data_IF_876103551243
#
_entry.id   IF_876103551243
#
_cell.length_a   1.000
_cell.length_b   1.000
_cell.length_c   1.000
_cell.angle_alpha   90.00
_cell.angle_beta   90.00
_cell.angle_gamma   90.00
#
_symmetry.space_group_name_H-M   'P 1'
#
loop_
_entity.id
_entity.type
_entity.pdbx_description
1 polymer ?
#
# COMPACT_ATOMS: atom_id res chain seq x y z
N UNK A 1 9.86 27.18 -3.24
CA UNK A 1 9.42 26.05 -3.08
C UNK A 1 7.64 25.89 -2.94
N UNK A 2 7.65 25.26 -4.35
CA UNK A 2 6.07 25.13 -4.44
C UNK A 2 5.65 24.02 -3.74
N UNK A 3 4.55 24.68 -2.88
CA UNK A 3 3.41 24.17 -2.23
C UNK A 3 2.62 23.21 -2.96
N UNK A 4 2.28 22.02 -3.36
CA UNK A 4 1.00 21.29 -4.08
C UNK A 4 -0.08 21.87 -3.00
N UNK A 5 -1.13 21.99 -3.53
CA UNK A 5 -2.69 22.27 -2.92
C UNK A 5 -3.14 20.88 -2.79
N UNK A 6 -3.09 20.34 -1.85
CA UNK A 6 -4.09 19.11 -1.47
C UNK A 6 -5.35 19.19 -2.55
N UNK A 7 -5.69 18.41 -3.22
CA UNK A 7 -7.01 18.17 -4.08
C UNK A 7 -8.46 17.49 -2.90
N UNK A 8 -9.50 17.72 -3.26
CA UNK A 8 -10.59 17.21 -2.96
C UNK A 8 -10.60 16.06 -3.04
N UNK A 9 -10.93 14.78 -2.02
CA UNK A 9 -11.19 13.12 -2.19
C UNK A 9 -12.40 13.50 -3.35
N UNK A 10 -11.77 12.18 -4.09
CA UNK A 10 -12.47 11.90 -5.33
C UNK A 10 -12.06 12.63 -6.69
N UNK A 11 -11.48 13.91 -6.72
CA UNK A 11 -10.89 14.59 -7.56
C UNK A 11 -10.57 13.70 -8.61
N UNK A 12 -10.60 13.75 -10.15
CA UNK A 12 -10.80 13.09 -11.06
C UNK A 12 -9.92 13.82 -11.90
N UNK A 13 -8.71 13.16 -12.76
CA UNK A 13 -7.93 13.62 -13.78
C UNK A 13 -7.84 12.67 -14.87
N UNK A 14 -8.03 13.21 -16.24
CA UNK A 14 -7.80 12.47 -17.26
C UNK A 14 -6.17 12.48 -17.89
N UNK A 15 -5.68 14.24 -17.57
CA UNK A 15 -4.35 14.18 -17.93
C UNK A 15 -3.39 14.52 -16.17
N UNK A 16 -2.20 13.82 -16.45
CA UNK A 16 -1.71 13.65 -15.12
C UNK A 16 -1.39 15.40 -14.40
N UNK A 17 -1.68 15.52 -13.56
CA UNK A 17 -1.54 16.73 -12.44
C UNK A 17 -0.34 17.33 -12.01
N UNK A 18 0.87 16.35 -11.54
CA UNK A 18 1.96 16.42 -10.81
C UNK A 18 2.71 14.98 -11.56
N UNK A 19 4.02 15.34 -11.38
CA UNK A 19 4.66 14.26 -11.60
C UNK A 19 4.00 13.27 -10.28
N UNK A 20 3.73 11.81 -10.86
CA UNK A 20 3.22 11.09 -9.83
C UNK A 20 4.06 9.38 -10.62
N UNK A 21 4.61 8.61 -9.41
CA UNK A 21 5.70 8.09 -9.08
C UNK A 21 4.59 6.55 -8.72
N UNK A 22 5.42 5.81 -9.25
CA UNK A 22 4.80 4.11 -8.77
C UNK A 22 6.20 3.16 -9.19
N UNK A 23 6.38 2.77 -7.70
CA UNK A 23 7.52 1.50 -7.61
C UNK A 23 7.39 0.40 -8.74
N UNK A 24 8.02 -0.07 -9.40
CA UNK A 24 8.22 -1.24 -10.05
C UNK A 24 6.59 -1.38 -11.21
N UNK A 25 6.33 -0.15 -11.59
CA UNK A 25 5.09 0.32 -12.35
C UNK A 25 5.41 -0.61 -13.67
N UNK A 26 6.39 -1.48 -14.13
CA UNK A 26 6.58 -2.02 -15.61
C UNK A 26 6.80 -3.33 -15.01
N UNK A 27 7.15 -3.52 -13.73
CA UNK A 27 7.45 -4.99 -13.69
C UNK A 27 6.67 -6.09 -13.17
N UNK A 28 6.14 -4.90 -11.65
CA UNK A 28 4.85 -5.48 -10.71
C UNK A 28 3.54 -6.06 -11.74
N UNK A 29 3.13 -7.04 -11.09
CA UNK A 29 1.50 -7.60 -11.92
C UNK A 29 0.55 -6.46 -11.11
N UNK A 30 -0.39 -6.36 -11.60
CA UNK A 30 -1.45 -6.01 -11.29
C UNK A 30 -2.08 -6.79 -9.83
N UNK A 31 -1.89 -5.94 -8.54
CA UNK A 31 -2.32 -6.72 -7.50
C UNK A 31 -3.90 -7.14 -7.15
N UNK A 32 -4.41 -7.92 -6.70
CA UNK A 32 -5.83 -7.95 -6.41
C UNK A 32 -6.35 -6.94 -5.37
N UNK A 33 -5.62 -6.46 -4.76
CA UNK A 33 -5.69 -4.77 -4.29
C UNK A 33 -5.72 -4.13 -4.81
N UNK A 34 -5.46 -3.80 -5.60
CA UNK A 34 -5.39 -2.76 -7.14
C UNK A 34 -6.46 -2.48 -7.70
N UNK A 35 -7.60 -3.66 -7.92
CA UNK A 35 -9.22 -3.43 -8.25
C UNK A 35 -10.04 -3.95 -7.55
N UNK A 36 -11.34 -3.89 -7.91
CA UNK A 36 -12.86 -4.82 -7.61
C UNK A 36 -13.20 -5.01 -8.89
N UNK A 37 -13.49 -6.76 -8.67
CA UNK A 37 -14.06 -7.32 -9.51
C UNK A 37 -15.79 -6.86 -9.58
N UNK A 38 -16.44 -6.57 -10.54
CA UNK A 38 -18.16 -6.47 -11.19
C UNK A 38 -18.61 -7.45 -10.52
N UNK A 39 -19.75 -7.74 -9.10
CA UNK A 39 -20.22 -8.70 -8.63
C UNK A 39 -21.43 -9.26 -9.83
N UNK A 40 -22.01 -7.87 -10.64
CA UNK A 40 -23.05 -7.89 -11.38
C UNK A 40 -22.59 -8.50 -12.78
N UNK A 41 -21.12 -8.49 -13.41
CA UNK A 41 -20.80 -8.93 -14.08
C UNK A 41 -19.40 -9.66 -14.43
N UNK A 42 -19.16 -11.23 -13.98
CA UNK A 42 -18.17 -11.90 -14.32
C UNK A 42 -17.35 -11.52 -15.16
N UNK A 43 -15.76 -11.46 -14.99
CA UNK A 43 -14.54 -11.23 -15.45
C UNK A 43 -14.15 -9.59 -15.41
N UNK A 44 -15.29 -8.93 -15.35
CA UNK A 44 -15.08 -7.31 -14.97
C UNK A 44 -14.71 -6.74 -13.89
N UNK A 45 -14.31 -5.64 -14.23
CA UNK A 45 -13.86 -4.77 -13.02
C UNK A 45 -14.91 -3.83 -13.05
N UNK A 46 -14.85 -3.47 -11.55
CA UNK A 46 -15.97 -2.17 -11.16
C UNK A 46 -15.30 -1.04 -12.03
N UNK A 47 -16.02 -0.40 -12.00
CA UNK A 47 -15.28 1.60 -12.89
C UNK A 47 -16.09 2.29 -12.14
N UNK A 48 -15.59 3.10 -12.29
CA UNK A 48 -15.77 4.12 -10.85
C UNK A 48 -16.11 5.75 -12.19
N UNK A 49 -17.15 6.68 -11.76
CA UNK A 49 -17.77 7.82 -12.16
C UNK A 49 -16.44 9.12 -11.58
N UNK A 50 -16.69 10.04 -12.34
CA UNK A 50 -15.87 11.26 -11.71
C UNK A 50 -16.38 11.62 -10.12
N UNK A 51 -15.55 12.01 -9.68
CA UNK A 51 -15.98 12.52 -8.18
C UNK A 51 -15.94 11.23 -7.52
N UNK A 52 -15.50 9.95 -7.76
CA UNK A 52 -16.00 8.69 -7.08
C UNK A 52 -14.63 8.52 -5.83
N UNK A 53 -15.07 8.84 -4.67
CA UNK A 53 -14.74 8.94 -3.44
C UNK A 53 -13.97 7.43 -3.07
N UNK A 54 -14.42 6.56 -3.64
CA UNK A 54 -14.53 5.18 -3.18
C UNK A 54 -13.89 4.41 -4.75
N UNK A 55 -13.03 5.23 -5.24
CA UNK A 55 -12.51 4.70 -6.71
C UNK A 55 -11.02 3.65 -5.96
N UNK A 56 -11.21 2.78 -6.80
CA UNK A 56 -10.00 1.75 -6.20
C UNK A 56 -9.11 1.26 -7.52
N UNK A 57 -7.82 1.22 -7.41
CA UNK A 57 -7.05 1.43 -9.10
C UNK A 57 -5.48 1.12 -8.30
N UNK A 58 -4.84 1.03 -9.04
CA UNK A 58 -3.19 0.92 -9.14
C UNK A 58 -2.70 2.37 -8.34
N UNK A 59 -2.34 2.25 -7.07
CA UNK A 59 -1.45 2.90 -6.20
C UNK A 59 -0.79 4.02 -7.12
N UNK A 60 -0.42 4.89 -6.84
CA UNK A 60 0.86 5.99 -7.20
C UNK A 60 0.76 7.26 -6.26
N UNK A 61 1.83 7.82 -6.38
CA UNK A 61 1.65 8.96 -5.64
C UNK A 61 2.74 9.96 -5.71
N UNK A 62 2.41 11.65 -5.92
CA UNK A 62 3.05 12.91 -6.01
C UNK A 62 3.64 13.29 -4.34
N UNK A 63 5.12 13.37 -4.82
CA UNK A 63 5.88 14.01 -3.56
C UNK A 63 5.59 15.50 -3.58
N UNK A 64 5.57 15.98 -2.37
CA UNK A 64 4.93 17.45 -2.06
C UNK A 64 6.62 18.41 -2.37
N UNK A 65 7.85 17.51 -2.65
CA UNK A 65 8.61 18.22 -2.91
C UNK A 65 9.58 17.46 -3.94
N UNK A 66 10.95 18.05 -4.85
CA UNK A 66 11.59 17.20 -5.65
C UNK A 66 12.81 16.30 -5.63
N UNK A 67 12.41 14.63 -5.82
CA UNK A 67 12.53 13.83 -5.32
C UNK A 67 14.43 13.69 -5.77
N UNK A 68 15.28 13.65 -5.40
CA UNK A 68 17.01 13.83 -5.72
C UNK A 68 17.30 12.31 -6.33
N UNK A 69 18.20 12.29 -7.14
CA UNK A 69 18.96 10.88 -8.10
C UNK A 69 19.56 9.74 -7.16
N UNK A 70 19.34 8.70 -6.94
CA UNK A 70 19.92 7.31 -7.74
C UNK A 70 19.24 6.27 -7.29
N UNK A 71 19.02 5.12 -7.76
CA UNK A 71 19.10 3.56 -7.26
C UNK A 71 17.75 3.07 -6.77
N UNK A 72 16.76 3.40 -7.30
CA UNK A 72 15.90 2.18 -7.42
C UNK A 72 15.04 1.64 -8.62
N UNK A 73 14.47 0.75 -9.61
CA UNK A 73 13.55 1.21 -10.03
C UNK A 73 12.26 1.63 -10.20
N UNK A 74 12.45 2.82 -10.04
CA UNK A 74 11.13 3.66 -9.60
C UNK A 74 10.52 4.60 -11.05
N UNK A 75 9.38 4.32 -11.11
CA UNK A 75 8.72 5.00 -12.84
C UNK A 75 7.65 5.99 -12.51
N UNK A 76 7.50 6.98 -13.22
CA UNK A 76 7.05 8.28 -12.78
C UNK A 76 5.98 8.12 -14.48
N UNK A 77 5.01 9.00 -13.86
CA UNK A 77 4.58 9.97 -15.11
C UNK A 77 4.69 11.22 -15.34
N UNK A 78 4.82 11.64 -16.55
CA UNK A 78 5.21 13.26 -16.27
C UNK A 78 4.02 14.23 -15.93
N UNK A 79 4.40 15.61 -15.74
CA UNK A 79 3.03 16.56 -15.78
C UNK A 79 2.66 16.37 -17.16
N UNK A 80 1.28 16.29 -16.94
CA UNK A 80 0.37 16.46 -18.22
C UNK A 80 0.13 15.27 -19.12
N UNK A 81 1.11 14.20 -19.07
CA UNK A 81 0.68 13.13 -19.72
C UNK A 81 -1.17 12.56 -19.89
N UNK A 82 -1.37 12.32 -20.66
CA UNK A 82 -2.86 11.53 -20.92
C UNK A 82 -2.49 10.90 -20.73
N UNK A 83 -3.63 10.19 -20.01
CA UNK A 83 -4.50 8.76 -19.71
C UNK A 83 -5.17 8.18 -20.69
N UNK A 84 -4.83 6.92 -21.02
CA UNK A 84 -5.66 6.49 -22.30
C UNK A 84 -6.77 6.39 -21.56
N UNK A 85 -7.88 6.34 -23.32
CA UNK A 85 -9.53 6.10 -23.13
C UNK A 85 -9.87 5.50 -21.55
N UNK A 86 -10.86 4.91 -20.58
CA UNK A 86 -11.21 4.12 -19.73
C UNK A 86 -10.09 4.33 -18.46
N UNK A 87 -9.48 5.25 -18.12
CA UNK A 87 -8.55 5.52 -17.06
C UNK A 87 -8.97 7.00 -16.87
N UNK A 88 -8.75 7.12 -15.27
CA UNK A 88 -8.47 8.76 -14.59
C UNK A 88 -7.51 8.08 -13.70
N UNK A 89 -6.98 9.23 -12.83
CA UNK A 89 -6.16 9.45 -11.69
C UNK A 89 -7.04 9.54 -10.64
N UNK A 90 -7.61 9.20 -9.44
CA UNK A 90 -8.79 9.54 -8.20
C UNK A 90 -7.27 10.05 -6.84
N UNK A 91 -7.83 10.97 -6.93
CA UNK A 91 -7.26 11.55 -5.32
C UNK A 91 -7.79 10.81 -4.34
N UNK A 92 -7.03 10.28 -3.39
CA UNK A 92 -7.77 9.98 -2.04
C UNK A 92 -6.82 10.18 -0.85
N UNK A 93 -5.98 10.54 -0.85
CA UNK A 93 -5.81 11.05 0.68
C UNK A 93 -4.00 11.59 0.31
N UNK A 94 -3.81 12.22 1.61
CA UNK A 94 -2.51 12.66 1.59
C UNK A 94 -1.30 11.65 2.56
N UNK A 95 -0.57 11.23 1.85
CA UNK A 95 0.36 10.03 2.62
C UNK A 95 1.11 11.29 4.11
N UNK A 96 1.67 10.39 4.86
CA UNK A 96 2.42 10.81 6.61
C UNK A 96 3.92 9.96 5.72
N UNK A 97 4.75 10.40 4.92
CA UNK A 97 6.16 9.63 5.10
C UNK A 97 7.13 10.15 5.46
N UNK A 98 7.80 8.99 6.21
CA UNK A 98 9.02 9.16 7.04
C UNK A 98 9.53 9.89 6.67
N UNK A 99 10.21 9.60 5.11
CA UNK A 99 11.45 9.50 4.55
C UNK A 99 11.06 10.57 2.92
N UNK A 100 11.78 11.04 2.27
CA UNK A 100 13.06 12.02 2.79
C UNK A 100 12.49 12.84 4.23
N UNK A 101 13.47 13.73 5.09
CA UNK A 101 12.91 14.60 6.36
C UNK A 101 12.66 15.78 5.79
N UNK A 102 12.60 16.34 4.58
CA UNK A 102 12.26 17.19 4.40
C UNK A 102 11.00 16.91 3.41
N UNK A 103 10.48 15.62 2.86
CA UNK A 103 9.32 14.96 2.67
C UNK A 103 8.48 14.71 3.36
N UNK A 104 7.51 15.47 4.07
CA UNK A 104 6.47 14.65 5.30
C UNK A 104 5.10 14.20 4.59
N UNK A 105 5.36 14.42 3.08
CA UNK A 105 3.46 14.29 3.04
C UNK A 105 4.35 14.05 1.19
N UNK A 106 3.10 13.21 0.72
CA UNK A 106 2.88 13.03 -0.48
C UNK A 106 1.04 12.88 -0.87
N UNK A 107 0.58 13.17 -2.21
CA UNK A 107 -0.72 13.08 -2.59
C UNK A 107 -0.79 11.63 -3.10
N UNK A 108 -1.74 10.83 -2.69
CA UNK A 108 -1.84 9.49 -2.94
C UNK A 108 -3.31 9.52 -3.84
N UNK A 109 -2.75 9.03 -5.37
CA UNK A 109 -3.66 8.53 -6.09
C UNK A 109 -3.82 7.24 -6.45
N UNK A 110 -5.11 6.95 -6.90
CA UNK A 110 -5.05 5.64 -7.67
C UNK A 110 -5.55 5.88 -9.11
N UNK A 111 -5.26 4.90 -10.36
CA UNK A 111 -5.04 5.26 -11.69
C UNK A 111 -6.48 3.72 -11.64
N UNK A 112 -7.54 4.37 -11.71
CA UNK A 112 -8.83 3.70 -11.71
C UNK A 112 -9.30 3.20 -13.09
N UNK A 113 -10.28 2.22 -13.37
CA UNK A 113 -11.12 2.25 -14.71
C UNK A 113 -12.45 3.05 -14.58
N UNK A 114 -12.66 3.91 -15.65
CA UNK A 114 -13.80 4.65 -15.61
C UNK A 114 -15.11 4.26 -17.08
N UNK A 115 -14.39 2.97 -17.33
CA UNK A 115 -15.20 2.09 -18.12
C UNK A 115 -15.07 1.02 -18.17
N UNK A 116 -16.39 0.08 -18.41
CA UNK A 116 -16.02 -1.60 -18.23
C UNK A 116 -14.92 -2.08 -19.06
N UNK A 117 -13.63 -2.75 -18.05
CA UNK A 117 -12.73 -3.41 -18.84
C UNK A 117 -12.54 -4.56 -17.66
N UNK A 118 -11.37 -5.62 -18.47
CA UNK A 118 -11.69 -7.24 -17.90
C UNK A 118 -9.94 -6.57 -17.04
N UNK A 119 -9.66 -7.64 -16.15
CA UNK A 119 -8.07 -7.33 -15.53
C UNK A 119 -6.78 -7.53 -16.73
N UNK A 120 -7.17 -8.21 -17.68
CA UNK A 120 -6.00 -8.13 -18.88
C UNK A 120 -5.85 -6.73 -19.56
N UNK A 121 -6.77 -6.56 -19.75
CA UNK A 121 -7.27 -5.03 -20.04
C UNK A 121 -6.63 -3.87 -19.88
N UNK A 122 -6.52 -4.00 -18.12
CA UNK A 122 -6.69 -3.15 -17.42
C UNK A 122 -4.60 -2.90 -17.07
N UNK A 123 -4.68 -4.02 -16.63
CA UNK A 123 -3.29 -4.55 -16.99
C UNK A 123 -2.13 -3.86 -17.81
N UNK A 124 -2.81 -4.31 -18.96
CA UNK A 124 -2.13 -4.00 -20.68
C UNK A 124 -1.89 -2.41 -20.80
N UNK A 125 -3.10 -1.94 -20.01
CA UNK A 125 -2.95 -0.30 -20.18
C UNK A 125 -2.20 0.56 -19.28
N UNK A 126 -2.00 -0.04 -18.03
CA UNK A 126 -1.25 0.28 -17.09
C UNK A 126 -0.16 0.13 -17.12
N UNK A 127 0.82 -1.34 -17.85
CA UNK A 127 1.85 -1.55 -18.31
C UNK A 127 2.30 -0.40 -19.36
N UNK A 128 1.70 0.15 -20.84
CA UNK A 128 2.00 0.51 -21.45
C UNK A 128 1.21 2.28 -21.37
N UNK A 129 1.34 2.68 -19.87
CA UNK A 129 1.44 4.64 -19.41
C UNK A 129 2.89 4.73 -20.28
N UNK A 130 3.21 5.80 -20.13
CA UNK A 130 4.21 6.17 -20.53
C UNK A 130 5.32 6.79 -19.49
N UNK A 131 5.32 5.31 -18.43
CA UNK A 131 6.24 5.32 -17.43
C UNK A 131 7.80 5.68 -17.84
N UNK A 132 8.11 6.83 -17.07
CA UNK A 132 9.82 7.42 -17.28
C UNK A 132 10.54 6.63 -16.10
N UNK A 133 11.88 6.00 -16.10
CA UNK A 133 12.53 5.48 -15.37
C UNK A 133 13.13 6.97 -14.36
N UNK A 134 12.92 6.77 -12.66
CA UNK A 134 13.56 7.54 -12.07
C UNK A 134 14.11 6.57 -11.16
N UNK A 135 15.82 7.83 -10.36
CA UNK A 135 16.23 7.56 -9.92
C UNK A 135 15.69 7.78 -8.30
N UNK A 136 14.90 7.51 -7.29
CA UNK A 136 14.60 8.00 -6.53
C UNK A 136 15.01 7.23 -4.93
N UNK A 137 16.53 8.26 -4.94
CA UNK A 137 17.54 7.57 -4.00
C UNK A 137 17.15 7.10 -2.27
N UNK A 138 16.15 8.27 -2.03
CA UNK A 138 15.38 7.96 -0.60
C UNK A 138 14.48 7.50 -0.49
N UNK A 139 14.14 6.27 -1.25
CA UNK A 139 12.82 5.09 -0.57
C UNK A 139 13.35 3.80 -0.50
N UNK A 140 13.99 2.84 -1.63
CA UNK A 140 14.39 1.06 -1.48
C UNK A 140 14.91 0.84 -0.43
N UNK A 141 16.06 1.59 0.17
CA UNK A 141 16.89 1.36 0.94
C UNK A 141 16.16 2.29 2.51
N UNK A 142 15.84 3.45 2.54
CA UNK A 142 15.00 3.50 3.89
C UNK A 142 13.54 3.50 3.84
N UNK A 143 12.90 2.93 2.79
CA UNK A 143 11.67 2.14 3.34
C UNK A 143 11.72 1.00 3.55
N UNK A 144 12.66 0.42 3.93
CA UNK A 144 13.22 -0.55 5.22
C UNK A 144 12.65 -0.26 6.02
N UNK A 145 12.63 1.26 6.79
CA UNK A 145 12.67 1.55 8.20
C UNK A 145 11.40 2.17 7.97
N UNK A 146 11.04 1.56 9.24
CA UNK A 146 9.54 2.68 9.91
C UNK A 146 10.41 3.62 11.04
N UNK A 147 8.95 4.60 11.38
CA UNK A 147 9.18 4.93 12.58
C UNK A 147 9.72 3.95 14.03
N UNK A 148 10.54 4.67 14.78
CA UNK A 148 11.25 3.90 15.70
C UNK A 148 11.69 5.16 16.66
N UNK A 149 10.42 5.87 17.72
CA UNK A 149 11.12 6.00 18.95
C UNK A 149 10.87 5.50 19.75
N UNK A 150 11.41 5.97 21.24
CA UNK A 150 10.70 5.18 22.16
C UNK A 150 9.76 5.48 22.99
N UNK A 151 9.01 6.85 21.99
CA UNK A 151 7.83 7.24 22.50
C UNK A 151 6.53 7.31 21.13
N UNK A 152 6.59 6.83 20.18
CA UNK A 152 5.96 7.03 19.31
C UNK A 152 4.30 6.59 19.75
N UNK A 153 4.12 5.75 20.36
CA UNK A 153 2.45 6.05 20.82
C UNK A 153 2.44 6.74 21.84
N UNK A 154 2.98 7.71 22.44
CA UNK A 154 2.57 8.41 23.41
C UNK A 154 1.69 9.72 22.95
N UNK A 155 0.63 9.61 23.53
CA UNK A 155 -0.78 10.32 23.41
C UNK A 155 -2.07 9.77 22.30
N UNK A 156 -1.32 8.68 21.82
CA UNK A 156 -2.13 7.36 20.95
C UNK A 156 -3.04 7.38 22.20
N UNK A 157 -4.36 7.39 21.79
CA UNK A 157 -5.57 7.52 22.84
C UNK A 157 -5.88 5.81 22.19
N UNK A 158 -6.59 5.69 21.24
CA UNK A 158 -7.04 4.44 20.80
C UNK A 158 -6.41 3.48 21.26
N UNK A 159 -6.68 3.02 21.73
CA UNK A 159 -5.97 1.80 22.24
C UNK A 159 -6.09 0.38 20.68
N UNK A 160 -7.18 0.48 19.64
CA UNK A 160 -6.78 -0.22 18.41
C UNK A 160 -6.07 0.60 17.59
N UNK A 161 -5.63 1.65 17.60
CA UNK A 161 -4.64 2.46 16.42
C UNK A 161 -2.98 1.66 17.23
N UNK A 162 -3.16 1.37 18.42
CA UNK A 162 -1.45 1.24 19.15
C UNK A 162 -1.72 -0.26 18.32
N UNK A 163 -2.93 -1.00 18.25
CA UNK A 163 -2.60 -2.42 17.87
C UNK A 163 -2.43 -2.62 16.38
N UNK A 164 -3.16 -1.55 15.40
CA UNK A 164 -2.38 -1.26 14.10
C UNK A 164 -1.17 -1.03 13.79
N UNK A 165 -0.49 0.18 14.61
CA UNK A 165 0.66 0.39 14.41
C UNK A 165 1.73 -0.62 14.51
N UNK A 166 1.61 -1.49 15.48
CA UNK A 166 2.46 -3.07 15.41
C UNK A 166 2.19 -3.72 14.40
N UNK A 167 1.12 -4.14 13.78
CA UNK A 167 0.73 -4.85 12.79
C UNK A 167 1.11 -4.34 11.74
N UNK A 168 1.45 -2.95 11.22
CA UNK A 168 2.61 -2.17 10.17
C UNK A 168 3.71 -2.57 10.63
N UNK A 169 4.38 -2.61 11.46
CA UNK A 169 5.67 -3.00 11.75
C UNK A 169 5.54 -4.73 10.97
N UNK A 170 5.02 -5.27 11.54
CA UNK A 170 4.84 -6.84 11.30
C UNK A 170 4.76 -6.94 9.96
N UNK A 171 3.71 -6.08 8.70
CA UNK A 171 3.49 -6.41 7.56
C UNK A 171 4.44 -6.11 6.61
N UNK A 172 5.23 -4.87 7.46
CA UNK A 172 6.11 -4.40 6.42
C UNK A 172 7.30 -5.13 6.31
N UNK A 173 7.65 -6.12 7.47
CA UNK A 173 9.07 -6.66 7.54
C UNK A 173 8.47 -7.87 6.80
N UNK A 174 7.11 -8.55 6.88
CA UNK A 174 6.76 -9.33 6.06
C UNK A 174 6.57 -9.68 4.38
N UNK A 175 6.22 -8.30 4.03
CA UNK A 175 5.99 -7.79 2.47
C UNK A 175 7.31 -7.83 1.22
N UNK A 176 7.26 -8.32 0.14
CA UNK A 176 8.14 -7.96 -0.99
C UNK A 176 7.47 -7.16 -1.72
N UNK A 177 6.13 -6.45 -1.71
CA UNK A 177 5.75 -5.63 -2.64
C UNK A 177 6.22 -3.85 -1.87
N UNK A 178 6.82 -3.42 -3.17
CA UNK A 178 7.41 -2.04 -2.78
C UNK A 178 6.15 -1.02 -2.20
N UNK A 179 5.16 -1.46 -3.28
CA UNK A 179 3.75 -0.45 -2.49
C UNK A 179 3.25 -0.96 -1.06
N UNK A 180 2.95 -1.94 -0.62
CA UNK A 180 2.91 -2.42 -0.02
C UNK A 180 3.50 -2.02 1.22
N UNK A 181 5.21 -1.76 1.24
CA UNK A 181 6.10 -1.25 2.08
C UNK A 181 5.99 0.20 2.26
N UNK A 182 5.57 1.03 1.54
CA UNK A 182 5.13 2.25 1.41
C UNK A 182 4.00 2.65 1.61
N UNK A 183 2.66 2.06 1.70
CA UNK A 183 1.39 1.93 2.37
C UNK A 183 2.02 1.78 4.05
N UNK A 184 2.53 0.62 4.21
CA UNK A 184 2.67 0.33 5.82
C UNK A 184 3.28 1.39 6.45
N UNK A 185 4.55 1.96 6.01
CA UNK A 185 5.02 3.46 6.16
C UNK A 185 4.30 4.56 6.35
N UNK A 186 3.19 4.88 5.43
CA UNK A 186 1.95 5.68 5.45
C UNK A 186 1.04 5.73 6.70
N UNK A 187 0.79 4.45 7.13
CA UNK A 187 -0.60 4.04 8.20
C UNK A 187 0.51 4.42 9.25
N UNK A 188 1.88 3.44 9.54
CA UNK A 188 2.54 3.78 10.67
C UNK A 188 3.18 4.71 11.28
N UNK A 189 3.51 6.11 9.87
CA UNK A 189 3.85 7.01 10.32
C UNK A 189 2.49 8.18 11.07
N UNK A 190 1.47 7.94 10.01
CA UNK A 190 0.39 9.06 10.34
C UNK A 190 -0.15 8.40 11.74
N UNK A 191 -0.36 7.10 12.40
CA UNK A 191 -0.32 6.32 13.54
C UNK A 191 0.94 8.09 14.45
N UNK A 192 2.00 7.21 14.65
CA UNK A 192 3.24 7.78 15.57
C UNK A 192 3.20 9.62 15.31
N UNK A 193 2.55 10.05 14.11
CA UNK A 193 2.60 11.49 14.31
C UNK A 193 1.44 12.32 14.71
N UNK A 194 0.06 11.78 13.71
CA UNK A 194 -1.21 12.38 13.63
C UNK A 194 -1.99 11.52 15.28
N UNK A 195 -1.37 11.27 15.82
CA UNK A 195 -2.09 10.10 16.93
C UNK A 195 -3.75 10.01 16.73
N UNK A 196 -4.01 9.67 15.56
CA UNK A 196 -5.57 9.36 14.96
C UNK A 196 -6.23 8.51 16.13
N UNK A 197 -8.10 8.50 16.09
CA UNK A 197 -7.97 7.19 16.98
C UNK A 197 -8.58 6.60 15.18
N UNK A 198 -9.55 5.47 15.49
CA UNK A 198 -10.09 4.42 14.46
C UNK A 198 -11.36 4.87 13.83
N UNK A 199 -11.81 5.75 14.63
CA UNK A 199 -12.69 6.57 13.88
C UNK A 199 -12.38 7.20 12.50
N UNK A 200 -10.97 8.13 13.39
CA UNK A 200 -10.10 8.92 11.78
C UNK A 200 -9.99 7.86 10.56
N UNK A 201 -9.50 6.55 11.10
CA UNK A 201 -9.44 5.73 9.73
C UNK A 201 -10.67 5.07 8.89
N UNK A 202 -11.89 5.17 9.99
CA UNK A 202 -12.70 4.76 9.25
C UNK A 202 -13.46 5.68 8.12
N UNK A 203 -13.26 6.73 8.65
CA UNK A 203 -14.16 8.45 7.67
C UNK A 203 -12.72 8.40 6.52
N UNK A 204 -11.50 7.59 5.84
CA UNK A 204 -10.89 7.54 4.91
C UNK A 204 -10.99 6.55 4.10
N UNK A 205 -11.74 5.71 3.75
CA UNK A 205 -11.83 4.64 3.46
C UNK A 205 -10.59 4.03 2.34
N UNK A 206 -9.90 4.66 1.23
CA UNK A 206 -9.00 4.31 0.56
C UNK A 206 -8.06 3.59 1.49
N UNK A 207 -7.68 4.24 2.55
CA UNK A 207 -6.61 4.28 3.88
C UNK A 207 -7.47 3.05 4.84
N UNK A 208 -8.13 3.01 5.15
CA UNK A 208 -8.62 1.89 5.68
C UNK A 208 -8.62 0.36 4.77
N UNK A 209 -9.39 0.46 3.76
CA UNK A 209 -9.15 -0.71 2.84
C UNK A 209 -7.52 -0.97 2.19
N UNK A 210 -6.40 -0.36 2.72
CA UNK A 210 -4.93 -0.84 2.30
C UNK A 210 -4.64 -1.20 3.66
N UNK A 211 -5.16 -0.94 5.15
CA UNK A 211 -5.19 -1.76 6.16
C UNK A 211 -5.67 -3.29 6.35
N UNK A 212 -7.18 -3.03 6.05
CA UNK A 212 -7.40 -4.17 5.65
C UNK A 212 -7.24 -5.50 4.66
N UNK A 213 -6.89 -5.04 3.65
CA UNK A 213 -6.02 -5.82 2.21
C UNK A 213 -4.50 -6.35 2.79
N UNK A 214 -3.85 -5.30 3.84
CA UNK A 214 -2.69 -5.86 4.40
C UNK A 214 -3.12 -6.78 5.78
N UNK A 215 -3.95 -6.40 6.87
CA UNK A 215 -4.36 -7.58 7.59
C UNK A 215 -4.64 -8.79 7.10
N UNK A 216 -5.70 -8.77 5.82
CA UNK A 216 -6.34 -9.71 5.31
C UNK A 216 -5.27 -11.38 4.82
N UNK A 217 -4.39 -10.44 4.82
CA UNK A 217 -2.99 -11.23 4.29
C UNK A 217 -1.84 -11.86 5.48
N UNK A 218 -1.87 -10.97 6.02
CA UNK A 218 -0.59 -10.89 7.26
C UNK A 218 -0.53 -12.69 7.48
N UNK A 219 0.71 -12.92 7.58
CA UNK A 219 1.10 -14.01 8.60
C UNK A 219 1.30 -14.16 9.79
N UNK A 220 0.42 -13.90 10.66
CA UNK A 220 0.83 -13.84 12.51
C UNK A 220 0.72 -15.39 12.60
N UNK A 221 1.11 -16.34 11.85
CA UNK A 221 1.34 -17.79 12.90
C UNK A 221 2.85 -17.79 12.47
N UNK A 222 3.76 -17.50 12.85
CA UNK A 222 5.02 -17.56 12.85
C UNK A 222 5.38 -17.90 14.79
N UNK A 223 6.62 -18.29 14.87
CA UNK A 223 6.97 -18.89 15.80
C UNK A 223 7.33 -17.29 16.80
N UNK A 224 7.42 -16.40 16.16
CA UNK A 224 6.99 -15.21 17.01
C UNK A 224 5.93 -13.93 17.24
N UNK A 225 4.74 -14.53 16.61
CA UNK A 225 3.53 -13.93 16.35
C UNK A 225 2.95 -14.70 17.92
N UNK A 226 2.64 -14.15 18.74
CA UNK A 226 2.08 -14.45 20.09
C UNK A 226 0.53 -14.27 20.29
N UNK A 227 0.09 -14.91 20.77
CA UNK A 227 -1.85 -15.17 21.03
C UNK A 227 -2.66 -13.57 20.78
N UNK A 228 -1.39 -12.46 21.59
CA UNK A 228 -1.58 -11.22 21.29
C UNK A 228 -2.00 -10.92 19.70
N UNK A 229 -0.55 -10.73 19.11
CA UNK A 229 -0.77 -9.74 17.64
C UNK A 229 -2.45 -10.67 16.26
N UNK A 230 -2.32 -12.52 16.61
CA UNK A 230 -3.21 -12.69 16.32
C UNK A 230 -4.68 -12.45 16.75
N UNK A 231 -4.75 -12.01 18.14
CA UNK A 231 -6.01 -11.14 18.85
C UNK A 231 -6.40 -9.69 18.21
N UNK A 232 -4.86 -8.89 17.81
CA UNK A 232 -5.33 -8.05 17.34
C UNK A 232 -5.33 -7.18 15.99
N UNK A 233 -4.76 -8.77 15.13
CA UNK A 233 -5.46 -8.98 13.78
C UNK A 233 -6.75 -9.18 13.41
N UNK A 234 -7.30 -10.31 14.18
CA UNK A 234 -8.65 -10.35 14.46
C UNK A 234 -9.50 -9.09 14.68
N UNK A 235 -9.40 -8.55 15.99
CA UNK A 235 -9.76 -7.80 16.59
C UNK A 235 -10.33 -6.50 15.53
N UNK A 236 -8.97 -5.96 14.75
CA UNK A 236 -9.19 -4.54 13.93
C UNK A 236 -9.83 -5.51 12.11
N UNK A 237 -9.54 -6.06 12.21
CA UNK A 237 -10.28 -7.20 10.85
C UNK A 237 -11.67 -7.09 11.07
N UNK A 238 -12.10 -7.73 11.96
CA UNK A 238 -13.87 -7.90 12.34
C UNK A 238 -14.09 -6.62 12.46
N UNK A 239 -13.68 -5.61 12.80
CA UNK A 239 -14.25 -3.81 12.82
C UNK A 239 -14.28 -3.02 11.46
N UNK A 240 -13.00 -3.71 10.86
CA UNK A 240 -13.36 -2.99 9.31
C UNK A 240 -14.36 -3.68 8.40
N UNK A 241 -14.36 -5.32 8.60
CA UNK A 241 -15.53 -6.11 8.07
C UNK A 241 -16.78 -5.30 8.52
N UNK A 242 -16.88 -5.22 9.84
CA UNK A 242 -18.39 -4.28 10.24
C UNK A 242 -18.88 -3.30 9.93
N UNK A 243 -17.73 -1.77 9.34
CA UNK A 243 -17.56 -0.76 9.15
C UNK A 243 -18.29 -0.64 7.83
N UNK A 244 -17.65 -1.55 6.71
CA UNK A 244 -17.29 -1.22 5.42
C UNK A 244 -18.32 -2.67 4.66
N UNK A 245 -18.14 -3.55 5.30
CA UNK A 245 -18.89 -4.98 4.81
C UNK A 245 -18.12 -5.70 3.69
N UNK A 246 -16.33 -5.77 4.23
CA UNK A 246 -15.72 -6.30 2.94
C UNK A 246 -16.03 -7.73 3.85
N UNK A 247 -15.18 -8.38 3.22
CA UNK A 247 -14.63 -9.58 3.70
C UNK A 247 -13.33 -10.04 2.71
N UNK A 248 -13.14 -10.51 4.25
CA UNK A 248 -11.38 -10.95 4.41
C UNK A 248 -11.27 -12.39 3.62
N UNK A 249 -12.48 -13.39 3.28
CA UNK A 249 -12.30 -14.49 2.82
C UNK A 249 -12.65 -14.11 0.87
N UNK A 250 -13.05 -12.94 0.65
CA UNK A 250 -13.13 -13.03 -1.05
C UNK A 250 -11.68 -12.62 -1.49
N UNK A 251 -10.69 -11.86 -0.51
CA UNK A 251 -9.36 -11.77 -0.74
C UNK A 251 -8.36 -12.89 -0.35
N UNK A 252 -8.55 -14.03 0.39
CA UNK A 252 -8.01 -14.80 0.41
C UNK A 252 -8.45 -15.92 -0.88
N UNK A 253 -9.05 -16.00 -1.54
CA UNK A 253 -9.67 -16.83 -2.69
C UNK A 253 -8.85 -16.23 -3.67
N UNK A 254 -9.05 -15.21 -3.84
CA UNK A 254 -8.35 -14.02 -5.14
C UNK A 254 -6.16 -14.39 -5.39
N UNK A 255 -6.12 -14.17 -4.02
CA UNK A 255 -4.66 -14.85 -3.80
C UNK A 255 -4.09 -16.15 -4.20
N UNK A 256 -4.99 -16.99 -3.67
CA UNK A 256 -4.93 -18.75 -4.27
C UNK A 256 -5.19 -18.69 -5.99
N UNK A 257 -5.98 -18.18 -6.31
CA UNK A 257 -6.10 -18.39 -7.76
C UNK A 257 -5.33 -17.93 -8.45
N UNK A 258 -4.30 -17.19 -8.23
CA UNK A 258 -2.90 -17.04 -8.59
C UNK A 258 -1.59 -17.26 -8.22
N UNK A 259 -1.53 -17.88 -7.28
CA UNK A 259 -0.61 -19.04 -6.71
C UNK A 259 -0.39 -20.03 -7.32
N UNK A 260 -1.54 -20.40 -7.55
CA UNK A 260 -1.88 -21.60 -8.23
C UNK A 260 -1.35 -21.77 -9.90
N UNK A 261 -1.39 -20.40 -10.40
CA UNK A 261 -0.48 -20.16 -11.76
C UNK A 261 1.06 -19.78 -11.55
N UNK A 262 1.53 -19.67 -10.69
CA UNK A 262 2.99 -19.35 -10.39
C UNK A 262 3.65 -20.45 -9.33
N UNK A 263 3.05 -21.25 -8.69
CA UNK A 263 3.85 -22.35 -8.77
C UNK A 263 4.23 -23.52 -9.59
N UNK A 264 4.20 -22.98 -10.63
CA UNK A 264 5.23 -23.97 -11.49
C UNK A 264 6.79 -23.40 -11.90
N UNK A 265 7.55 -22.36 -10.91
CA UNK A 265 8.94 -22.12 -10.81
C UNK A 265 8.84 -21.04 -9.32
N UNK A 266 9.88 -22.04 -8.34
CA UNK A 266 10.32 -20.82 -7.48
C UNK A 266 10.26 -21.43 -5.96
N UNK A 267 10.33 -23.01 -5.87
CA UNK A 267 10.02 -23.25 -4.44
C UNK A 267 11.27 -23.30 -3.41
N UNK A 268 12.37 -22.42 -4.09
CA UNK A 268 14.01 -23.03 -3.47
C UNK A 268 14.60 -21.81 -2.45
N UNK A 269 14.26 -20.55 -2.66
CA UNK A 269 15.00 -19.74 -2.06
C UNK A 269 14.59 -19.29 -0.82
N UNK A 270 13.27 -19.40 -0.50
CA UNK A 270 12.34 -18.96 0.81
C UNK A 270 13.64 -19.77 1.89
N UNK A 271 14.32 -20.87 1.95
CA UNK A 271 14.54 -21.85 2.88
C UNK A 271 15.26 -21.20 3.29
N UNK A 272 16.35 -20.53 2.29
CA UNK A 272 17.53 -19.81 3.08
C UNK A 272 17.88 -18.81 3.46
N UNK A 273 16.95 -18.15 3.81
CA UNK A 273 16.89 -16.74 4.59
C UNK A 273 15.88 -17.08 5.76
N UNK A 274 15.51 -17.68 6.25
CA UNK A 274 14.84 -17.76 7.78
C UNK A 274 16.21 -18.51 8.74
N UNK A 275 17.46 -19.32 7.79
CA UNK A 275 18.34 -20.31 8.82
C UNK A 275 19.33 -18.84 8.90
N UNK A 276 19.66 -17.91 8.55
CA UNK A 276 20.64 -16.71 8.38
C UNK A 276 20.01 -15.90 9.91
N UNK A 277 18.65 -15.77 10.08
CA UNK A 277 18.18 -14.82 11.29
C UNK A 277 18.19 -15.50 12.55
N UNK A 278 17.72 -16.89 12.47
CA UNK A 278 18.03 -17.62 13.70
C UNK A 278 19.38 -17.66 14.04
N UNK A 279 20.31 -17.46 13.29
CA UNK A 279 21.95 -17.47 14.02
C UNK A 279 22.20 -16.26 15.00
N UNK A 280 21.85 -15.60 14.28
CA UNK A 280 21.60 -14.19 14.88
C UNK A 280 21.03 -13.95 16.38
N UNK A 281 19.74 -14.78 16.57
CA UNK A 281 19.30 -14.30 17.74
C UNK A 281 19.43 -15.59 18.63
N UNK A 282 20.27 -16.80 18.74
CA UNK A 282 21.23 -17.81 19.23
C UNK A 282 22.35 -17.21 19.84
N UNK A 283 23.04 -15.96 18.78
CA UNK A 283 24.40 -15.56 19.69
C UNK A 283 24.51 -14.17 20.85
N UNK A 284 23.14 -13.74 20.45
CA UNK A 284 22.91 -12.69 21.93
C UNK A 284 22.23 -13.37 23.14
N UNK A 285 21.24 -14.81 23.46
CA UNK A 285 21.35 -15.26 24.74
C UNK A 285 22.65 -15.90 25.69
N UNK A 286 23.50 -15.66 24.48
CA UNK A 286 24.66 -16.25 24.95
C UNK A 286 25.49 -15.47 25.96
N UNK A 287 25.59 -14.26 25.95
CA UNK A 287 26.45 -13.32 26.21
C UNK A 287 25.92 -12.28 27.04
N UNK A 288 24.83 -12.48 27.68
CA UNK A 288 24.51 -11.72 29.07
C UNK A 288 24.03 -12.52 30.08
#
# INVERSE_FOLDING_TARGET
>A
MFTIEEPEIGSTFTQVPWEVHRPNAILQELYWADYRLDKTRPGYLRYYNVGDRHAKGVSCFAPNEGISEENTPCYFLPRGTSLPEGLALFYTHKMKLRFPPDFQGALHFVIAPTIPMTNENYEQLIRNLDWKSCTLRASAERMNELISFGNDLYGVEDFRMKKLYWLMEIWHAQTSYAMDRFHANDIHTWIALNKPSFEDLIQYESRAYIVFSALAQMNVNTPASQITESKYLGDILGELEDAFGWKSTELYELGRSRKNKKDDFSGDIVFALVLSMIGFILIQIFFF
#
